data_IF_543305325023
#
_entry.id   IF_543305325023
#
_cell.length_a   1.000
_cell.length_b   1.000
_cell.length_c   1.000
_cell.angle_alpha   90.00
_cell.angle_beta   90.00
_cell.angle_gamma   90.00
#
_symmetry.space_group_name_H-M   'P 1'
#
loop_
_entity.id
_entity.type
_entity.pdbx_description
1 polymer ?
#
# COMPACT_ATOMS: atom_id res chain seq x y z
N UNK A 1 6.57 20.36 -10.81
CA UNK A 1 6.42 20.26 -9.57
C UNK A 1 4.66 20.64 -9.61
N UNK A 2 3.78 20.02 -9.52
CA UNK A 2 2.22 20.22 -9.38
C UNK A 2 2.12 20.80 -7.92
N UNK A 3 1.84 21.88 -8.01
CA UNK A 3 0.82 22.89 -6.77
C UNK A 3 -0.41 22.56 -6.17
N UNK A 4 -0.43 21.69 -5.73
CA UNK A 4 -1.87 21.10 -5.10
C UNK A 4 -2.34 22.66 -4.24
N UNK A 5 -3.45 22.70 -5.22
CA UNK A 5 -4.19 24.51 -4.66
C UNK A 5 -5.31 23.49 -3.16
N UNK A 6 -4.48 23.47 -2.04
CA UNK A 6 -5.31 22.99 -1.24
C UNK A 6 -4.27 22.69 0.33
N UNK A 7 -4.92 22.81 1.46
CA UNK A 7 -4.71 22.64 2.35
C UNK A 7 -4.39 21.19 2.80
N UNK A 8 -3.18 20.48 2.61
CA UNK A 8 -2.79 19.12 3.18
C UNK A 8 -2.77 19.37 4.81
N UNK A 9 -2.94 18.23 5.36
CA UNK A 9 -2.50 17.79 6.76
C UNK A 9 -1.32 18.13 6.57
N UNK A 10 -0.87 18.50 7.50
CA UNK A 10 0.78 19.19 8.10
C UNK A 10 1.08 17.36 9.76
N UNK A 11 0.36 16.85 9.54
CA UNK A 11 0.33 15.22 10.86
C UNK A 11 0.51 14.22 10.45
N UNK A 12 0.43 14.52 9.04
CA UNK A 12 0.09 13.08 8.21
C UNK A 12 0.74 12.97 7.04
N UNK A 13 1.19 11.91 6.66
CA UNK A 13 1.19 11.86 5.31
C UNK A 13 -0.20 11.90 3.80
N UNK A 14 -0.12 11.98 2.57
CA UNK A 14 -1.40 12.49 2.12
C UNK A 14 -1.10 11.38 0.94
N UNK A 15 -1.75 10.77 0.43
CA UNK A 15 -1.84 9.56 -0.74
C UNK A 15 -2.67 10.26 -2.04
N UNK A 16 -2.10 9.97 -3.20
CA UNK A 16 -2.84 10.52 -4.48
C UNK A 16 -2.32 9.53 -5.40
N UNK A 17 -2.90 9.39 -6.54
CA UNK A 17 -2.91 8.39 -7.57
C UNK A 17 -2.79 8.81 -8.83
N UNK A 18 -1.86 8.63 -9.24
CA UNK A 18 -1.21 9.32 -10.68
C UNK A 18 -1.18 8.10 -11.83
N UNK A 19 -2.58 8.65 -12.59
CA UNK A 19 -3.35 7.40 -13.44
C UNK A 19 -2.39 8.23 -15.42
N UNK A 20 -1.71 7.14 -16.21
CA UNK A 20 -1.30 7.56 -17.36
C UNK A 20 -2.12 6.33 -18.06
N UNK A 21 -2.45 6.76 -19.23
CA UNK A 21 -2.90 6.10 -20.16
C UNK A 21 -1.95 6.16 -21.27
N UNK A 22 -1.14 5.22 -21.77
CA UNK A 22 -0.45 5.29 -23.32
C UNK A 22 -1.52 4.37 -24.04
N UNK A 23 -1.87 5.67 -25.40
CA UNK A 23 -2.50 5.17 -26.44
C UNK A 23 -1.48 4.83 -27.49
N UNK A 24 -1.28 4.09 -28.32
CA UNK A 24 0.04 4.00 -29.44
C UNK A 24 -0.90 4.80 -30.95
N UNK A 25 -0.11 5.65 -31.14
CA UNK A 25 -0.63 6.10 -32.56
C UNK A 25 -1.32 5.58 -33.13
N UNK A 26 -2.65 5.71 -34.19
CA UNK A 26 -2.69 4.31 -34.95
C UNK A 26 -2.17 4.94 -36.16
N UNK A 27 -1.14 3.86 -37.01
CA UNK A 27 -0.70 4.18 -38.09
C UNK A 27 -2.00 4.39 -39.52
N UNK A 28 -1.86 5.24 -40.08
CA UNK A 28 -2.92 5.53 -41.54
C UNK A 28 -2.84 4.22 -42.40
N UNK A 29 -1.73 3.66 -42.27
CA UNK A 29 -1.86 2.17 -43.07
C UNK A 29 -2.62 1.37 -42.41
N UNK A 30 -4.07 0.24 -42.32
CA UNK A 30 -4.28 -0.70 -42.30
C UNK A 30 -3.87 -1.84 -42.52
N UNK A 31 -2.77 -2.11 -41.86
CA UNK A 31 -2.34 -3.42 -41.94
C UNK A 31 -3.35 -4.20 -40.74
N UNK A 32 -4.36 -4.89 -41.76
CA UNK A 32 -5.20 -5.94 -40.48
C UNK A 32 -4.95 -6.69 -39.47
N UNK A 33 -3.74 -6.68 -39.31
CA UNK A 33 -3.07 -7.66 -37.76
C UNK A 33 -2.40 -6.75 -37.32
N UNK A 34 -2.51 -5.57 -37.21
CA UNK A 34 -2.20 -4.53 -35.99
C UNK A 34 -2.80 -4.79 -34.60
N UNK A 35 -1.77 -5.51 -33.29
CA UNK A 35 -2.67 -5.82 -31.89
C UNK A 35 -2.02 -4.29 -31.45
N UNK A 36 -3.06 -3.19 -31.59
CA UNK A 36 -3.07 -1.97 -30.61
C UNK A 36 -3.38 -2.23 -29.36
N UNK A 37 -2.12 -2.21 -27.74
CA UNK A 37 -2.20 -2.40 -27.06
C UNK A 37 -2.09 -0.85 -26.43
N UNK A 38 -3.26 -0.57 -25.43
CA UNK A 38 -3.20 0.45 -24.56
C UNK A 38 -2.58 0.32 -23.15
N UNK A 39 -1.88 0.76 -22.93
CA UNK A 39 -0.93 0.61 -21.44
C UNK A 39 -1.81 1.64 -20.48
N UNK A 40 -2.00 1.47 -19.41
CA UNK A 40 -2.29 2.08 -17.90
C UNK A 40 -1.63 1.80 -17.10
N UNK A 41 -0.59 2.75 -16.32
CA UNK A 41 -0.02 3.07 -15.79
C UNK A 41 -0.74 3.40 -14.04
N UNK A 42 -0.79 3.02 -12.75
CA UNK A 42 -1.28 3.48 -11.62
C UNK A 42 -0.18 3.90 -10.86
N UNK A 43 0.28 5.04 -10.66
CA UNK A 43 1.21 5.68 -9.66
C UNK A 43 0.58 5.86 -8.28
N UNK A 44 1.25 5.49 -7.13
CA UNK A 44 1.20 5.98 -5.65
C UNK A 44 1.87 7.23 -5.81
N UNK A 45 1.67 8.81 -5.11
CA UNK A 45 2.19 9.52 -4.93
C UNK A 45 1.74 9.93 -3.22
N UNK A 46 2.85 9.51 -3.01
CA UNK A 46 2.49 9.99 -1.26
C UNK A 46 3.31 11.35 -0.89
N UNK A 47 2.76 12.40 -0.85
CA UNK A 47 3.13 13.55 -0.14
C UNK A 47 3.18 13.51 1.46
N UNK A 48 4.68 13.52 2.03
CA UNK A 48 5.15 13.70 3.26
C UNK A 48 5.25 15.01 3.70
N UNK A 49 5.15 15.66 5.02
CA UNK A 49 5.21 17.22 5.14
C UNK A 49 5.91 17.07 5.82
N UNK A 50 6.92 18.60 5.94
CA UNK A 50 8.27 18.81 6.31
C UNK A 50 8.26 18.06 7.87
N UNK A 51 7.19 18.28 8.63
CA UNK A 51 7.38 17.77 10.08
C UNK A 51 7.63 16.32 10.19
N UNK A 52 6.99 15.45 9.59
CA UNK A 52 7.63 14.46 9.07
C UNK A 52 8.80 13.70 8.44
N UNK A 53 9.67 15.14 8.21
CA UNK A 53 10.76 14.53 7.18
C UNK A 53 11.52 13.83 7.99
N UNK A 54 12.26 13.69 9.30
CA UNK A 54 12.84 12.80 9.86
C UNK A 54 13.09 11.77 10.53
N UNK A 55 11.98 11.10 9.65
CA UNK A 55 10.98 9.86 9.84
C UNK A 55 10.91 9.10 9.37
N UNK A 56 10.99 7.56 8.86
CA UNK A 56 10.35 6.90 8.02
C UNK A 56 9.30 6.12 8.15
N UNK A 57 8.71 5.28 7.67
CA UNK A 57 7.91 4.29 7.48
C UNK A 57 8.17 3.11 8.34
N UNK A 58 9.65 2.62 7.82
CA UNK A 58 9.83 1.24 8.56
C UNK A 58 10.10 1.23 10.21
N UNK A 59 10.21 2.51 10.80
CA UNK A 59 10.25 2.95 11.82
C UNK A 59 8.94 2.64 12.34
N UNK A 60 7.96 2.57 12.14
CA UNK A 60 6.67 2.26 12.74
C UNK A 60 5.90 0.72 12.27
N UNK A 61 7.01 0.38 11.56
CA UNK A 61 5.98 -1.19 11.04
C UNK A 61 5.59 -2.27 11.97
N UNK A 62 6.59 -1.63 13.47
CA UNK A 62 6.26 -3.10 14.14
C UNK A 62 5.23 -2.60 15.18
N UNK A 63 5.05 -0.84 14.90
CA UNK A 63 3.77 -0.54 15.88
C UNK A 63 2.70 -1.26 15.61
N UNK A 64 2.10 -1.50 14.73
CA UNK A 64 0.76 -2.16 13.93
C UNK A 64 0.22 -2.76 14.84
N UNK A 65 -0.74 -2.99 15.27
CA UNK A 65 -1.56 -3.67 15.59
C UNK A 65 -2.79 -4.61 14.88
N UNK A 66 -2.51 -6.22 15.24
CA UNK A 66 -3.61 -6.72 14.98
C UNK A 66 -4.25 -7.58 15.76
N UNK A 67 -5.53 -7.35 14.88
CA UNK A 67 -6.65 -8.25 16.01
C UNK A 67 -7.77 -8.89 14.99
N UNK A 68 -8.33 -10.32 15.00
CA UNK A 68 -9.31 -11.04 14.69
C UNK A 68 -10.69 -10.41 15.04
N UNK A 69 -11.74 -10.07 13.61
CA UNK A 69 -13.05 -10.03 13.67
C UNK A 69 -13.51 -11.14 12.86
N UNK A 70 -14.06 -12.33 13.29
CA UNK A 70 -14.69 -13.20 12.70
C UNK A 70 -13.89 -13.89 11.84
N UNK A 71 -14.07 -13.54 10.11
CA UNK A 71 -13.39 -14.17 8.74
C UNK A 71 -12.39 -13.13 8.27
N UNK A 72 -12.04 -12.25 9.09
CA UNK A 72 -11.21 -10.84 8.87
C UNK A 72 -9.92 -10.88 9.98
N UNK A 73 -9.55 -10.22 9.85
CA UNK A 73 -7.83 -10.14 10.27
C UNK A 73 -7.81 -8.36 10.07
N UNK A 74 -7.78 -7.48 11.08
CA UNK A 74 -8.52 -6.04 11.09
C UNK A 74 -6.57 -5.68 10.99
N UNK A 75 -5.69 -4.85 10.88
CA UNK A 75 -4.37 -4.00 11.54
C UNK A 75 -5.02 -2.57 11.43
N UNK A 76 -4.46 -2.14 12.55
CA UNK A 76 -4.20 -0.62 13.14
C UNK A 76 -2.79 0.16 13.16
N UNK A 77 -2.91 1.68 12.34
CA UNK A 77 -1.67 1.64 11.75
C UNK A 77 -1.69 3.47 13.11
N UNK A 78 -1.29 3.00 13.95
CA UNK A 78 -1.29 4.52 15.16
C UNK A 78 0.05 5.22 14.05
N UNK A 79 0.36 4.97 13.37
CA UNK A 79 1.62 6.52 12.85
C UNK A 79 1.25 7.22 11.81
N UNK A 80 1.75 8.21 11.57
CA UNK A 80 1.39 9.23 10.63
C UNK A 80 1.71 8.74 9.56
N UNK A 81 2.11 7.54 9.17
CA UNK A 81 2.93 7.26 7.57
C UNK A 81 1.56 6.31 7.33
N UNK A 82 1.37 6.16 5.70
CA UNK A 82 1.32 5.04 4.95
C UNK A 82 2.01 3.79 5.12
N UNK A 83 2.00 2.55 5.64
CA UNK A 83 2.50 1.58 5.61
C UNK A 83 2.13 0.58 4.59
N UNK A 84 2.86 0.63 3.67
CA UNK A 84 2.45 -0.18 2.14
C UNK A 84 3.43 -1.53 2.45
N UNK A 85 2.24 -2.57 2.35
CA UNK A 85 3.09 -4.10 2.90
C UNK A 85 3.26 -4.56 1.32
N UNK A 86 4.84 -5.26 1.92
CA UNK A 86 5.09 -6.08 0.71
C UNK A 86 4.44 -7.85 0.56
N UNK A 87 4.09 -8.11 1.62
CA UNK A 87 3.11 -9.66 2.09
C UNK A 87 2.35 -9.18 3.34
N UNK A 88 1.53 -9.99 3.76
CA UNK A 88 1.11 -10.70 5.33
C UNK A 88 0.76 -11.57 4.81
N UNK A 89 1.08 -12.42 5.83
CA UNK A 89 0.76 -13.56 6.22
C UNK A 89 0.22 -14.36 7.53
N UNK A 90 -1.19 -14.77 7.51
CA UNK A 90 -1.16 -15.80 8.86
C UNK A 90 -1.25 -17.47 8.66
N UNK A 91 -1.04 -17.58 10.02
CA UNK A 91 -0.26 -19.02 10.00
C UNK A 91 0.36 -19.62 8.67
N UNK A 92 1.20 -18.83 8.04
CA UNK A 92 2.56 -19.04 7.24
C UNK A 92 1.88 -19.25 5.63
N UNK A 93 -0.19 -18.88 5.53
CA UNK A 93 -0.78 -18.45 4.28
C UNK A 93 -0.75 -16.62 3.71
N UNK A 94 -0.38 -16.50 2.61
CA UNK A 94 -0.42 -15.32 2.08
C UNK A 94 -1.86 -14.91 2.13
N UNK A 95 -1.91 -13.33 2.51
CA UNK A 95 -3.07 -12.69 2.61
C UNK A 95 -3.52 -12.18 1.04
N UNK A 96 -4.38 -12.27 0.18
CA UNK A 96 -5.06 -11.56 -0.70
C UNK A 96 -5.48 -10.21 -0.40
N UNK A 97 -4.33 -9.10 -0.96
CA UNK A 97 -4.33 -7.67 -0.34
C UNK A 97 -5.22 -6.97 -1.69
N UNK A 98 -5.22 -7.46 -3.05
CA UNK A 98 -5.51 -7.07 -4.48
C UNK A 98 -5.35 -5.58 -4.23
N UNK A 99 -5.98 -4.48 -4.27
CA UNK A 99 -5.44 -2.79 -4.34
C UNK A 99 -5.06 -2.22 -2.97
N UNK A 100 -5.58 -3.35 -1.96
CA UNK A 100 -5.08 -2.51 -0.44
C UNK A 100 -4.46 -2.83 0.42
N UNK A 101 -3.30 -3.03 -0.79
CA UNK A 101 -1.58 -3.49 -0.29
C UNK A 101 -1.14 -2.10 0.69
N UNK A 102 -1.72 -1.60 1.46
CA UNK A 102 -1.42 -0.22 2.30
C UNK A 102 -2.72 -0.34 3.55
N UNK A 103 -1.97 0.41 4.41
CA UNK A 103 -3.04 1.02 5.55
C UNK A 103 -2.20 2.29 5.65
N UNK A 104 -3.45 3.36 5.88
CA UNK A 104 -3.26 4.89 5.64
C UNK A 104 -3.10 5.40 7.39
N UNK A 105 -2.54 6.51 7.10
CA UNK A 105 -1.88 6.75 8.70
C UNK A 105 -3.31 6.92 9.71
N UNK A 106 -2.86 7.00 10.99
CA UNK A 106 -4.04 6.92 12.14
C UNK A 106 -5.63 5.92 11.49
N UNK A 107 -4.91 4.74 10.83
CA UNK A 107 -6.39 4.37 10.10
C UNK A 107 -6.34 2.63 10.31
N UNK A 108 -7.69 2.08 10.06
CA UNK A 108 -7.39 0.66 10.03
C UNK A 108 -7.74 -0.34 9.09
N UNK A 109 -7.13 -1.14 8.74
CA UNK A 109 -7.66 -2.00 7.30
C UNK A 109 -7.88 -3.36 7.56
N UNK A 110 -8.62 -3.89 6.81
CA UNK A 110 -9.00 -5.05 7.31
C UNK A 110 -9.05 -6.48 5.96
N UNK A 111 -8.62 -7.59 5.96
CA UNK A 111 -8.13 -8.56 5.01
C UNK A 111 -9.08 -9.39 5.49
N UNK A 112 -9.64 -10.81 4.44
CA UNK A 112 -10.18 -11.70 4.61
C UNK A 112 -8.98 -12.90 5.31
N UNK A 113 -9.98 -13.26 5.96
CA UNK A 113 -8.77 -14.66 6.63
C UNK A 113 -9.13 -16.07 5.93
N UNK A 114 -7.91 -16.30 5.19
CA UNK A 114 -8.04 -17.93 4.77
C UNK A 114 -8.33 -18.97 5.30
N UNK A 115 -8.18 -18.96 6.54
CA UNK A 115 -8.59 -20.26 7.39
C UNK A 115 -9.35 -19.48 8.84
N UNK A 116 -9.91 -20.15 9.53
CA UNK A 116 -10.38 -19.89 10.84
C UNK A 116 -9.53 -19.85 11.77
N UNK A 117 -8.80 -20.82 11.88
CA UNK A 117 -7.86 -20.64 12.89
C UNK A 117 -6.77 -19.77 13.23
N UNK A 118 -6.35 -18.75 14.16
CA UNK A 118 -6.19 -17.60 14.68
C UNK A 118 -4.81 -18.00 15.01
N UNK A 119 -3.70 -17.30 14.85
CA UNK A 119 -2.24 -17.61 15.44
C UNK A 119 -1.40 -16.43 15.43
N UNK A 120 -0.69 -16.62 14.22
CA UNK A 120 0.29 -15.31 14.10
C UNK A 120 0.59 -15.02 12.94
N UNK A 121 0.48 -13.99 12.80
CA UNK A 121 0.41 -12.59 11.80
C UNK A 121 2.19 -12.55 11.61
N UNK A 122 2.35 -12.43 10.30
CA UNK A 122 3.62 -12.12 10.06
C UNK A 122 3.44 -10.89 8.39
N UNK A 123 4.90 -9.98 8.73
CA UNK A 123 4.42 -8.96 7.59
C UNK A 123 5.63 -8.37 7.58
N UNK A 124 6.17 -7.84 6.27
CA UNK A 124 7.23 -6.96 5.65
C UNK A 124 6.56 -5.79 4.70
N UNK A 125 6.99 -4.76 4.67
CA UNK A 125 6.95 -3.70 4.31
C UNK A 125 7.80 -3.22 3.43
N UNK A 126 7.22 -2.33 2.35
CA UNK A 126 8.08 -1.56 1.23
C UNK A 126 8.93 -0.29 1.54
N UNK A 127 9.85 -0.23 1.84
CA UNK A 127 10.15 0.99 2.17
C UNK A 127 10.52 2.26 1.68
N UNK A 128 10.92 3.23 1.87
CA UNK A 128 11.34 4.73 0.73
C UNK A 128 11.90 4.53 -0.18
N UNK A 129 12.88 3.29 -0.36
CA UNK A 129 13.86 3.01 -1.56
C UNK A 129 13.19 1.93 -2.12
N UNK A 130 11.90 1.56 -2.20
CA UNK A 130 11.45 0.01 -2.86
C UNK A 130 11.77 -1.21 -2.10
N UNK A 131 12.82 -1.00 -1.37
CA UNK A 131 13.25 -2.37 -0.76
C UNK A 131 12.19 -2.95 0.14
N UNK A 132 12.61 -4.06 0.83
CA UNK A 132 11.74 -4.89 1.96
C UNK A 132 12.33 -4.17 3.51
N UNK A 133 11.62 -3.98 4.22
CA UNK A 133 11.85 -4.58 5.59
C UNK A 133 12.44 -5.61 6.22
N UNK A 134 12.71 -5.48 7.02
CA UNK A 134 12.39 -6.59 8.37
C UNK A 134 11.32 -7.50 8.26
N UNK A 135 11.58 -8.96 8.44
CA UNK A 135 10.30 -9.78 8.85
C UNK A 135 9.74 -9.07 10.41
N UNK A 136 8.91 -9.27 10.73
CA UNK A 136 7.76 -8.25 11.65
C UNK A 136 6.50 -9.67 11.85
N UNK A 137 6.27 -9.81 13.44
CA UNK A 137 5.79 -11.12 13.66
C UNK A 137 4.88 -10.11 14.87
N UNK A 138 3.27 -10.60 14.95
CA UNK A 138 2.72 -10.70 16.02
C UNK A 138 1.73 -11.91 16.47
N UNK A 139 0.92 -11.85 17.14
CA UNK A 139 -0.11 -12.85 18.07
C UNK A 139 -1.66 -11.92 17.06
N UNK A 140 -2.61 -13.05 16.85
CA UNK A 140 -3.13 -12.75 16.58
C UNK A 140 -4.57 -13.55 17.52
#
# INVERSE_FOLDING_TARGET
MFKLDGQLPTDRESLFFFNTTSIPASSTEADRNTLQIAVRTKLKLIFRPKSLSDDVPVNHAKELSWSRSGNQVIVKNPSPFYINFMFIKVNGQSLIMKDKNFVAPFSSASYALPSTNGGKVEWKIINDMGGQSDLYQSSL
#
